data_IF_311147478455
#
_entry.id   IF_311147478455
#
_cell.length_a   1.000
_cell.length_b   1.000
_cell.length_c   1.000
_cell.angle_alpha   90.00
_cell.angle_beta   90.00
_cell.angle_gamma   90.00
#
_symmetry.space_group_name_H-M   'P 1'
#
loop_
_entity.id
_entity.type
_entity.pdbx_description
1 polymer ?
#
# COMPACT_ATOMS: atom_id res chain seq x y z
N UNK A 1 16.52 3.65 -30.29
CA UNK A 1 17.00 4.00 -28.80
C UNK A 1 17.66 5.74 -28.94
N UNK A 2 17.61 6.58 -28.65
CA UNK A 2 18.43 7.50 -28.88
C UNK A 2 19.95 7.40 -27.89
N UNK A 3 20.85 8.14 -28.57
CA UNK A 3 22.08 7.63 -28.04
C UNK A 3 22.20 8.21 -26.41
N UNK A 4 21.12 9.44 -25.94
CA UNK A 4 20.69 10.22 -24.77
C UNK A 4 20.66 9.01 -24.03
N UNK A 5 19.29 8.32 -24.70
CA UNK A 5 18.74 7.13 -23.95
C UNK A 5 19.65 6.34 -23.39
N UNK A 6 20.05 5.64 -24.43
CA UNK A 6 21.22 4.96 -23.52
C UNK A 6 22.37 5.22 -22.49
N UNK A 7 22.74 6.23 -22.71
CA UNK A 7 23.44 6.84 -21.98
C UNK A 7 23.10 7.42 -20.72
N UNK A 8 21.58 7.53 -20.47
CA UNK A 8 20.58 7.74 -19.39
C UNK A 8 20.76 6.21 -18.77
N UNK A 9 20.04 5.62 -18.98
CA UNK A 9 19.84 3.50 -18.42
C UNK A 9 21.51 3.28 -18.40
N UNK A 10 22.44 3.44 -19.20
CA UNK A 10 24.05 3.04 -18.39
C UNK A 10 24.15 3.83 -17.25
N UNK A 11 23.60 4.88 -16.57
CA UNK A 11 23.97 5.95 -15.90
C UNK A 11 22.07 4.97 -14.67
N UNK A 12 21.25 5.44 -14.75
CA UNK A 12 20.19 4.58 -13.80
C UNK A 12 20.59 2.88 -14.09
N UNK A 13 21.63 2.24 -14.11
CA UNK A 13 21.57 0.76 -14.02
C UNK A 13 23.22 0.20 -13.83
N UNK A 14 23.40 -0.50 -12.73
CA UNK A 14 24.66 -0.82 -12.70
C UNK A 14 25.40 -1.71 -13.93
N UNK A 15 24.60 -2.61 -14.55
CA UNK A 15 24.67 -3.37 -16.14
C UNK A 15 24.14 -2.55 -17.23
N UNK A 16 25.11 -2.38 -18.12
CA UNK A 16 24.39 -1.81 -19.53
C UNK A 16 23.34 -1.86 -20.21
N UNK A 17 23.40 -3.79 -19.89
CA UNK A 17 22.35 -4.82 -20.34
C UNK A 17 20.99 -4.11 -19.60
N UNK A 18 20.79 -4.23 -18.90
CA UNK A 18 19.85 -4.02 -17.54
C UNK A 18 18.67 -2.81 -18.30
N UNK A 19 19.24 -1.80 -18.26
CA UNK A 19 18.83 -0.83 -18.99
C UNK A 19 18.18 -0.71 -20.51
N UNK A 20 18.92 -1.42 -20.94
CA UNK A 20 18.20 -1.70 -22.67
C UNK A 20 17.35 -3.00 -23.14
N UNK A 21 16.88 -3.69 -21.82
CA UNK A 21 16.44 -4.90 -21.64
C UNK A 21 15.72 -5.60 -20.56
N UNK A 22 14.70 -5.52 -20.52
CA UNK A 22 14.06 -5.41 -19.01
C UNK A 22 14.18 -6.98 -18.72
N UNK A 23 14.10 -7.98 -19.49
CA UNK A 23 14.36 -9.15 -19.25
C UNK A 23 15.83 -9.35 -18.00
N UNK A 24 16.88 -8.41 -18.04
CA UNK A 24 18.07 -8.49 -17.53
C UNK A 24 18.32 -8.08 -16.07
N UNK A 25 16.46 -6.84 -15.71
CA UNK A 25 16.58 -6.45 -14.91
C UNK A 25 16.09 -7.30 -13.91
N UNK A 26 15.64 -8.27 -13.73
CA UNK A 26 15.17 -9.37 -13.16
C UNK A 26 15.50 -10.87 -13.42
N UNK A 27 16.55 -10.92 -13.73
CA UNK A 27 17.02 -12.34 -14.09
C UNK A 27 17.32 -13.26 -13.18
N UNK A 28 17.37 -12.95 -11.64
CA UNK A 28 17.37 -13.24 -10.60
C UNK A 28 15.70 -13.73 -10.24
N UNK A 29 14.95 -13.04 -10.69
CA UNK A 29 13.58 -13.98 -10.67
C UNK A 29 12.70 -14.84 -11.62
N UNK A 30 13.43 -15.06 -12.78
CA UNK A 30 13.05 -15.66 -14.06
C UNK A 30 12.76 -17.06 -13.04
N UNK A 31 13.29 -17.79 -12.35
CA UNK A 31 12.95 -19.20 -11.99
C UNK A 31 11.59 -18.69 -10.88
N UNK A 32 11.05 -17.51 -10.61
CA UNK A 32 10.15 -17.64 -9.95
C UNK A 32 8.76 -17.10 -10.17
N UNK A 33 8.54 -16.84 -12.04
CA UNK A 33 7.81 -16.57 -12.42
C UNK A 33 6.40 -16.66 -12.04
N UNK A 34 5.35 -15.92 -11.99
CA UNK A 34 4.04 -15.99 -11.58
C UNK A 34 3.19 -15.34 -12.93
N UNK A 35 2.11 -15.66 -13.20
CA UNK A 35 0.88 -15.07 -13.96
C UNK A 35 0.73 -13.46 -13.23
N UNK A 36 1.07 -12.82 -12.49
CA UNK A 36 0.74 -11.84 -11.41
C UNK A 36 2.29 -10.59 -12.12
N UNK A 37 3.38 -11.26 -12.78
CA UNK A 37 4.32 -10.35 -13.40
C UNK A 37 4.19 -9.91 -14.42
N UNK A 38 3.30 -10.78 -15.39
CA UNK A 38 2.50 -10.14 -16.93
C UNK A 38 1.46 -9.56 -16.76
N UNK A 39 0.32 -9.19 -15.39
CA UNK A 39 -0.23 -8.28 -15.36
C UNK A 39 0.14 -7.18 -15.82
N UNK A 40 -0.14 -5.92 -16.16
CA UNK A 40 -0.36 -4.40 -16.41
C UNK A 40 -0.83 -4.27 -14.74
N UNK A 41 0.61 -3.53 -13.95
CA UNK A 41 -0.21 -2.96 -12.86
C UNK A 41 -1.29 -1.95 -13.52
N UNK A 42 -2.37 -1.92 -13.86
CA UNK A 42 -3.12 -0.49 -14.16
C UNK A 42 -2.22 0.34 -13.01
N UNK A 43 -2.03 1.88 -13.55
CA UNK A 43 -1.13 2.73 -12.59
C UNK A 43 -2.75 2.75 -11.60
N UNK A 44 -2.99 2.27 -10.11
CA UNK A 44 -4.01 2.93 -9.82
C UNK A 44 -3.65 3.70 -8.59
N UNK A 45 -4.74 4.36 -8.30
CA UNK A 45 -4.81 5.71 -7.85
C UNK A 45 -3.62 5.88 -6.66
N UNK A 46 -2.86 5.28 -7.07
CA UNK A 46 -1.61 5.07 -6.05
C UNK A 46 -0.43 5.59 -6.72
N UNK A 47 -0.37 5.41 -8.33
CA UNK A 47 0.88 5.53 -9.40
C UNK A 47 2.07 5.20 -8.71
N UNK A 48 2.33 3.58 -8.12
CA UNK A 48 3.21 3.72 -7.74
C UNK A 48 4.24 3.67 -6.38
N UNK A 49 2.92 4.88 -5.51
CA UNK A 49 3.27 4.53 -4.25
C UNK A 49 2.69 3.15 -3.67
N UNK A 50 3.35 2.88 -2.39
CA UNK A 50 2.95 1.55 -1.41
C UNK A 50 3.21 2.23 0.11
N UNK A 51 1.84 2.33 0.31
CA UNK A 51 1.68 2.84 1.37
C UNK A 51 2.38 1.90 3.27
N UNK A 52 3.12 2.39 3.65
CA UNK A 52 3.35 1.78 4.90
C UNK A 52 3.16 2.20 6.27
N UNK A 53 3.04 1.09 6.58
CA UNK A 53 2.08 1.08 8.11
C UNK A 53 3.15 0.91 9.56
N UNK A 54 4.40 0.60 9.67
CA UNK A 54 4.66 0.03 10.66
C UNK A 54 5.57 1.45 11.33
N UNK A 55 5.27 1.72 12.37
CA UNK A 55 6.12 2.83 12.97
C UNK A 55 7.67 1.93 13.46
N UNK A 56 8.99 2.64 12.92
CA UNK A 56 9.77 2.50 13.51
C UNK A 56 10.16 4.18 14.37
N UNK A 57 10.28 4.72 15.85
CA UNK A 57 10.72 5.41 15.80
C UNK A 57 12.12 6.30 15.52
N UNK A 58 12.02 7.30 15.36
CA UNK A 58 13.54 8.43 15.15
C UNK A 58 13.67 9.11 16.07
N UNK A 59 15.34 9.47 16.18
CA UNK A 59 15.53 10.75 16.79
C UNK A 59 16.47 11.52 15.49
N UNK A 60 15.57 12.77 15.10
CA UNK A 60 16.27 13.67 14.07
C UNK A 60 17.52 14.05 15.00
N UNK A 61 18.82 13.44 13.68
CA UNK A 61 19.63 14.41 14.90
C UNK A 61 20.04 15.58 14.03
N UNK A 62 20.45 16.91 14.33
CA UNK A 62 20.87 17.84 14.21
C UNK A 62 22.74 17.78 14.04
N UNK A 63 22.67 17.65 12.61
CA UNK A 63 24.33 17.91 12.39
C UNK A 63 24.43 19.14 12.04
N UNK A 64 26.02 19.95 12.49
CA UNK A 64 26.99 20.62 12.46
C UNK A 64 27.77 20.46 11.22
N UNK A 65 27.17 20.24 10.18
CA UNK A 65 28.40 19.79 9.75
C UNK A 65 29.13 21.05 8.03
N UNK A 66 30.00 20.92 7.62
CA UNK A 66 30.67 21.31 6.53
C UNK A 66 29.68 20.71 5.57
N UNK A 67 30.00 21.61 4.28
CA UNK A 67 29.26 20.74 2.59
C UNK A 67 30.50 19.96 2.60
N UNK A 68 30.34 18.76 2.00
CA UNK A 68 31.38 18.01 0.90
C UNK A 68 31.16 17.65 -0.60
N UNK A 69 32.19 17.42 -1.25
CA UNK A 69 31.87 17.48 -2.90
C UNK A 69 31.03 16.65 -3.00
N UNK A 70 29.69 16.44 -4.12
CA UNK A 70 28.78 15.40 -4.30
C UNK A 70 30.02 14.37 -4.85
N UNK A 71 29.58 13.19 -5.55
CA UNK A 71 29.91 12.16 -5.77
C UNK A 71 30.27 12.56 -7.60
N UNK A 72 31.08 12.47 -7.96
CA UNK A 72 31.28 12.96 -9.62
C UNK A 72 29.90 12.67 -10.40
N UNK A 73 29.65 11.30 -10.57
CA UNK A 73 28.29 10.83 -11.13
C UNK A 73 26.93 11.60 -10.83
N UNK A 74 26.77 11.99 -9.41
CA UNK A 74 25.48 12.48 -8.37
C UNK A 74 25.80 13.89 -9.55
N UNK A 75 27.05 14.69 -9.08
CA UNK A 75 26.77 16.11 -9.94
C UNK A 75 26.70 16.50 -10.99
N UNK A 76 27.42 15.41 -12.02
CA UNK A 76 26.99 15.40 -13.33
C UNK A 76 26.10 15.86 -13.95
N UNK A 77 24.89 14.86 -13.30
CA UNK A 77 23.48 14.84 -13.34
C UNK A 77 22.55 15.47 -12.96
N UNK A 78 23.32 15.91 -11.48
CA UNK A 78 22.39 17.54 -11.51
C UNK A 78 22.63 18.52 -11.77
N UNK A 79 23.81 18.21 -13.06
CA UNK A 79 24.08 19.75 -13.97
C UNK A 79 23.01 19.48 -14.82
N UNK A 80 23.25 18.27 -15.35
CA UNK A 80 22.32 18.30 -16.82
C UNK A 80 20.68 18.22 -16.39
N UNK A 81 19.96 17.87 -15.40
CA UNK A 81 18.57 18.21 -15.16
C UNK A 81 18.74 19.67 -15.09
N UNK A 82 19.43 20.00 -13.93
CA UNK A 82 19.16 21.94 -13.76
C UNK A 82 19.51 22.08 -15.58
N UNK A 83 20.68 22.00 -16.70
CA UNK A 83 20.77 22.57 -18.09
C UNK A 83 19.94 22.01 -18.53
N UNK A 84 19.07 21.31 -19.11
CA UNK A 84 18.29 20.53 -19.40
C UNK A 84 16.52 21.20 -18.89
N UNK A 85 16.25 21.50 -17.65
CA UNK A 85 15.42 22.22 -17.50
C UNK A 85 15.08 23.98 -18.00
N UNK A 86 16.79 24.36 -17.75
CA UNK A 86 16.67 26.13 -18.27
C UNK A 86 16.39 26.01 -20.01
N UNK A 87 17.59 25.10 -20.54
CA UNK A 87 17.67 24.75 -22.12
C UNK A 87 15.33 24.60 -22.32
N UNK A 88 14.85 24.45 -21.50
CA UNK A 88 13.00 24.26 -21.99
C UNK A 88 12.73 25.05 -21.26
N UNK A 89 12.70 25.69 -20.46
CA UNK A 89 11.86 26.60 -19.92
C UNK A 89 11.28 26.04 -18.80
N UNK A 90 11.57 24.96 -18.07
CA UNK A 90 11.09 24.19 -17.58
C UNK A 90 11.12 24.59 -15.65
N UNK A 91 10.65 25.39 -14.78
CA UNK A 91 10.41 25.68 -13.74
C UNK A 91 11.04 24.52 -12.44
N UNK A 92 12.35 24.52 -12.31
CA UNK A 92 12.61 23.32 -11.02
C UNK A 92 12.30 23.78 -9.36
N UNK A 93 12.33 22.73 -9.03
CA UNK A 93 12.02 22.64 -7.60
C UNK A 93 12.91 21.61 -7.00
N UNK A 94 13.93 21.55 -5.95
CA UNK A 94 14.33 20.59 -5.49
C UNK A 94 14.23 20.12 -4.41
N UNK A 95 13.89 18.79 -4.03
CA UNK A 95 13.64 18.35 -2.64
C UNK A 95 14.28 17.52 -1.64
N UNK A 96 14.51 17.33 -0.47
CA UNK A 96 15.17 16.28 -0.16
C UNK A 96 14.19 15.68 0.98
N UNK A 97 13.79 14.35 1.04
CA UNK A 97 12.29 13.68 1.37
C UNK A 97 13.17 13.58 3.09
N UNK A 98 11.69 13.69 3.83
CA UNK A 98 12.29 12.92 4.97
C UNK A 98 13.08 11.40 5.10
N UNK A 99 14.57 11.45 5.63
CA UNK A 99 15.37 10.11 5.83
C UNK A 99 16.34 10.15 6.52
N UNK A 100 16.49 9.07 7.27
CA UNK A 100 17.59 8.51 8.33
C UNK A 100 18.98 9.11 7.68
N UNK A 101 19.05 10.19 7.87
CA UNK A 101 20.83 10.93 7.71
C UNK A 101 21.24 10.61 8.53
N UNK A 102 22.71 10.80 7.90
CA UNK A 102 23.97 10.76 8.81
C UNK A 102 24.73 12.06 8.56
N UNK A 103 25.99 12.53 9.39
CA UNK A 103 26.69 13.22 9.29
C UNK A 103 27.14 13.49 7.45
N UNK A 104 27.68 12.54 6.74
CA UNK A 104 28.21 12.69 5.64
C UNK A 104 26.88 13.04 4.59
N UNK A 105 26.16 12.14 4.68
CA UNK A 105 24.83 12.87 3.99
C UNK A 105 24.37 14.31 3.50
N UNK A 106 24.45 14.88 5.24
CA UNK A 106 23.95 16.35 5.40
C UNK A 106 25.45 16.69 4.81
N UNK A 107 26.24 16.61 4.80
CA UNK A 107 27.37 17.77 3.87
C UNK A 107 27.24 17.71 2.54
N UNK A 108 26.22 16.22 2.06
CA UNK A 108 26.33 16.42 0.62
C UNK A 108 24.91 17.10 0.35
N UNK A 109 23.89 17.21 1.38
CA UNK A 109 22.42 17.76 1.51
C UNK A 109 23.08 19.83 1.21
N UNK A 110 23.73 19.76 1.94
CA UNK A 110 24.27 21.63 2.12
C UNK A 110 24.88 21.80 0.93
N UNK A 111 25.73 20.60 0.25
CA UNK A 111 25.84 21.28 -1.23
C UNK A 111 25.03 21.11 -2.50
N UNK A 112 24.18 20.26 -1.97
CA UNK A 112 23.02 20.74 -2.98
C UNK A 112 22.12 22.27 -2.72
N UNK A 113 22.05 22.67 -1.42
CA UNK A 113 21.30 23.77 -1.21
C UNK A 113 21.94 24.91 -1.85
N UNK A 114 23.65 24.89 -1.57
CA UNK A 114 23.80 26.14 -1.96
C UNK A 114 24.18 26.06 -3.56
N UNK A 115 24.19 24.95 -4.29
CA UNK A 115 23.88 24.64 -5.74
C UNK A 115 22.55 25.33 -6.33
N UNK A 116 21.51 24.88 -5.45
CA UNK A 116 20.38 25.53 -5.76
C UNK A 116 20.30 26.56 -5.59
N UNK A 117 20.56 27.22 -4.73
CA UNK A 117 20.63 29.16 -4.21
C UNK A 117 21.11 29.54 -4.91
N UNK A 118 23.09 28.94 -5.58
CA UNK A 118 23.47 29.76 -6.69
C UNK A 118 22.98 30.01 -8.36
N UNK A 119 21.82 29.06 -8.48
CA UNK A 119 20.81 28.69 -9.17
C UNK A 119 20.03 29.36 -9.43
N UNK A 120 19.33 29.95 -8.14
CA UNK A 120 17.99 30.51 -7.96
C UNK A 120 16.84 29.26 -8.34
N UNK A 121 17.15 28.08 -7.50
CA UNK A 121 16.46 26.77 -7.61
C UNK A 121 15.85 27.12 -6.33
N UNK A 122 14.64 26.82 -5.80
CA UNK A 122 14.16 26.63 -4.49
C UNK A 122 14.12 24.88 -4.40
N UNK A 123 14.89 25.32 -3.16
CA UNK A 123 14.98 23.86 -2.28
C UNK A 123 14.51 23.53 -1.49
N UNK A 124 13.95 22.61 -0.50
CA UNK A 124 12.59 21.87 0.33
C UNK A 124 13.37 20.96 0.57
N UNK A 125 14.25 20.82 2.12
CA UNK A 125 14.68 20.09 2.56
C UNK A 125 13.57 19.67 4.10
N UNK A 126 13.52 18.21 3.61
CA UNK A 126 12.03 17.89 4.86
C UNK A 126 13.32 17.50 5.98
N UNK A 127 14.48 17.38 6.19
CA UNK A 127 15.28 16.76 7.18
C UNK A 127 15.64 18.10 8.28
N UNK A 128 14.96 19.59 7.73
CA UNK A 128 15.29 20.91 8.66
C UNK A 128 14.18 21.02 9.51
N UNK A 129 14.78 21.02 11.05
CA UNK A 129 14.07 20.73 12.18
C UNK A 129 12.82 21.42 11.86
N UNK A 130 12.93 22.95 11.34
CA UNK A 130 11.63 24.01 11.54
C UNK A 130 10.90 23.69 10.85
N UNK A 131 11.11 23.17 9.57
CA UNK A 131 10.04 22.63 8.38
C UNK A 131 9.32 21.08 9.04
N UNK A 132 10.10 20.59 10.22
CA UNK A 132 9.64 19.48 10.44
C UNK A 132 8.68 19.67 10.96
N UNK A 133 8.74 20.86 12.60
CA UNK A 133 8.02 21.14 13.33
C UNK A 133 6.70 21.80 12.59
N UNK A 134 6.94 23.12 11.94
CA UNK A 134 5.69 23.37 11.29
C UNK A 134 4.53 22.61 10.41
N UNK A 135 5.42 21.15 9.99
CA UNK A 135 4.33 20.36 9.03
C UNK A 135 4.15 19.49 10.16
N UNK A 136 3.87 19.70 11.46
CA UNK A 136 3.96 18.63 12.80
C UNK A 136 4.27 16.85 12.67
N UNK A 137 5.88 16.86 11.54
CA UNK A 137 5.96 15.53 11.80
C UNK A 137 6.64 15.65 12.93
N UNK A 138 6.31 14.24 13.25
CA UNK A 138 6.62 13.51 14.52
C UNK A 138 8.07 12.14 14.07
N UNK A 139 8.74 11.86 14.18
CA UNK A 139 9.79 10.83 13.57
C UNK A 139 9.27 9.76 14.33
N UNK A 140 9.01 9.55 16.04
CA UNK A 140 8.67 8.48 16.90
C UNK A 140 7.52 7.93 15.54
N UNK A 141 6.48 8.48 15.05
CA UNK A 141 5.29 8.02 14.67
C UNK A 141 5.03 8.08 13.47
N UNK A 142 6.01 8.64 12.75
CA UNK A 142 5.62 9.02 11.06
C UNK A 142 6.67 8.18 10.24
N UNK A 143 7.79 7.74 10.83
CA UNK A 143 8.68 6.84 10.39
C UNK A 143 8.66 5.00 9.79
N UNK A 144 9.09 4.33 9.21
CA UNK A 144 9.27 3.07 9.32
C UNK A 144 10.63 2.75 8.18
N UNK A 145 11.59 2.34 9.00
CA UNK A 145 12.85 2.06 8.85
C UNK A 145 13.45 3.59 8.78
N UNK A 146 13.85 3.79 7.21
CA UNK A 146 14.86 4.69 6.61
C UNK A 146 13.72 5.92 5.68
N UNK A 147 12.25 5.73 5.86
CA UNK A 147 11.24 6.14 5.11
C UNK A 147 10.34 6.71 6.26
N UNK A 148 9.61 7.14 5.27
CA UNK A 148 8.39 8.10 6.25
C UNK A 148 6.96 6.66 5.48
N UNK A 149 6.67 6.34 6.96
CA UNK A 149 5.24 5.77 7.02
C UNK A 149 3.78 6.71 6.28
N UNK A 150 3.16 5.79 6.25
CA UNK A 150 1.83 6.68 5.40
C UNK A 150 1.64 7.79 6.24
N UNK A 151 1.76 8.34 7.11
CA UNK A 151 1.09 9.40 8.27
C UNK A 151 2.20 10.30 7.54
N UNK A 152 3.36 10.17 7.56
CA UNK A 152 4.79 11.14 7.53
C UNK A 152 4.21 11.38 5.97
N UNK A 153 4.50 10.49 5.02
CA UNK A 153 3.99 10.41 3.70
C UNK A 153 2.77 11.73 3.01
N UNK A 154 1.90 11.84 4.15
CA UNK A 154 0.80 12.29 3.99
C UNK A 154 0.97 13.89 4.34
N UNK A 155 1.87 14.06 5.64
CA UNK A 155 2.02 15.18 5.91
C UNK A 155 3.76 16.11 5.12
N UNK A 156 4.40 15.37 4.54
CA UNK A 156 5.37 16.16 3.62
C UNK A 156 4.55 16.30 1.99
N UNK A 157 3.52 15.78 1.61
CA UNK A 157 2.79 15.34 0.38
C UNK A 157 2.34 16.78 0.72
N UNK A 158 1.17 16.90 2.00
CA UNK A 158 0.56 17.94 1.61
C UNK A 158 1.18 19.16 1.89
N UNK A 159 2.22 19.52 2.94
CA UNK A 159 3.28 20.67 2.84
C UNK A 159 3.65 20.93 0.88
N UNK A 160 3.87 19.72 0.39
CA UNK A 160 4.42 20.06 -1.00
C UNK A 160 3.57 20.75 -2.07
N UNK A 161 2.33 20.07 -1.80
CA UNK A 161 1.35 20.58 -2.59
C UNK A 161 0.89 21.70 -2.33
N UNK A 162 0.75 22.29 -1.40
CA UNK A 162 0.30 23.64 -0.92
C UNK A 162 1.65 24.46 -1.56
N UNK A 163 3.03 24.11 -1.11
CA UNK A 163 4.29 25.16 -1.86
C UNK A 163 4.02 25.03 -3.15
N UNK A 164 3.42 24.15 -3.76
CA UNK A 164 3.51 24.27 -5.56
C UNK A 164 2.49 25.01 -5.62
N UNK A 165 1.56 24.80 -5.10
CA UNK A 165 -0.08 25.63 -5.24
C UNK A 165 0.42 27.05 -5.56
N UNK A 166 0.67 27.11 -3.99
CA UNK A 166 1.30 28.55 -3.55
C UNK A 166 2.61 29.30 -4.78
N UNK A 167 3.62 29.03 -4.95
CA UNK A 167 4.57 29.07 -5.74
C UNK A 167 4.22 29.26 -7.18
N UNK A 168 3.54 28.19 -8.09
CA UNK A 168 3.20 28.17 -9.57
C UNK A 168 2.06 28.71 -9.99
N UNK A 169 1.48 29.05 -8.90
CA UNK A 169 -0.10 29.10 -8.63
C UNK A 169 -0.97 28.45 -9.89
N UNK A 170 -0.78 27.19 -9.51
CA UNK A 170 -1.43 25.72 -10.51
C UNK A 170 -2.92 25.99 -10.16
N UNK A 171 -3.35 25.67 -11.64
CA UNK A 171 -5.21 26.08 -11.11
C UNK A 171 -5.61 25.36 -10.10
N UNK A 172 -6.11 25.22 -8.89
CA UNK A 172 -6.31 24.52 -7.64
C UNK A 172 -6.95 23.71 -8.40
N UNK A 173 -6.86 22.22 -8.25
CA UNK A 173 -7.23 21.23 -8.37
C UNK A 173 -7.86 20.74 -7.54
N UNK A 174 -9.32 20.97 -6.97
CA UNK A 174 -10.03 21.41 -5.77
C UNK A 174 -9.54 19.27 -5.69
N UNK A 175 -8.96 19.31 -3.80
CA UNK A 175 -8.88 17.81 -3.75
C UNK A 175 -9.75 17.02 -4.08
N UNK A 176 -8.95 16.01 -5.21
CA UNK A 176 -10.06 15.19 -5.99
C UNK A 176 -10.77 14.62 -5.09
N UNK A 177 -12.25 13.94 -4.61
CA UNK A 177 -12.74 12.95 -4.43
C UNK A 177 -11.27 11.73 -4.13
N UNK A 178 -10.79 11.26 -5.38
CA UNK A 178 -10.00 10.02 -5.31
C UNK A 178 -8.88 10.28 -4.04
N UNK A 179 -8.28 11.62 -3.95
CA UNK A 179 -7.67 11.45 -2.96
C UNK A 179 -7.93 11.73 -1.44
N UNK A 180 -9.33 12.06 -1.29
CA UNK A 180 -9.92 11.55 0.26
C UNK A 180 -10.07 10.51 0.13
N UNK A 181 -10.69 9.49 -0.99
CA UNK A 181 -10.65 8.04 -0.52
C UNK A 181 -9.83 7.63 -0.61
N UNK A 182 -8.84 7.67 -0.94
CA UNK A 182 -7.30 6.93 -0.89
C UNK A 182 -6.96 7.40 0.64
N UNK A 183 -6.61 8.33 1.61
CA UNK A 183 -6.58 8.77 2.49
C UNK A 183 -7.20 7.77 3.80
N UNK A 184 -8.68 7.92 3.22
CA UNK A 184 -9.55 7.01 4.29
C UNK A 184 -8.81 5.62 4.09
N UNK A 185 -8.76 5.03 2.72
CA UNK A 185 -8.87 3.69 2.54
C UNK A 185 -7.18 3.13 3.82
N UNK A 186 -6.01 4.52 3.62
CA UNK A 186 -5.03 4.41 4.08
C UNK A 186 -5.26 3.79 5.78
N UNK A 187 -5.75 5.13 6.40
CA UNK A 187 -6.05 5.01 8.03
C UNK A 187 -7.35 3.59 7.82
N UNK A 188 -8.24 3.23 7.31
CA UNK A 188 -8.51 2.30 7.67
C UNK A 188 -8.01 0.71 7.28
N UNK A 189 -6.75 0.98 6.28
CA UNK A 189 -5.80 -0.29 6.49
C UNK A 189 -5.53 -0.34 7.44
N UNK A 190 -4.51 0.29 7.85
CA UNK A 190 -4.11 0.55 9.81
C UNK A 190 -5.01 -0.15 10.57
N UNK A 191 -5.83 0.68 10.38
CA UNK A 191 -7.45 0.39 11.64
C UNK A 191 -7.79 -0.98 11.71
N UNK A 192 -7.95 -1.83 10.55
CA UNK A 192 -8.09 -3.42 10.62
C UNK A 192 -7.15 -3.73 11.32
N UNK A 193 -5.96 -3.49 10.76
CA UNK A 193 -4.40 -4.59 11.34
C UNK A 193 -4.89 -4.04 13.16
N UNK A 194 -5.48 -3.34 14.02
CA UNK A 194 -5.50 -3.32 15.45
C UNK A 194 -6.23 -3.61 16.20
N UNK A 195 -7.73 -4.31 14.87
CA UNK A 195 -9.01 -4.86 16.00
C UNK A 195 -8.40 -6.52 15.82
N UNK A 196 -8.67 -6.41 16.97
CA UNK A 196 -8.40 -8.52 17.30
C UNK A 196 -10.03 -8.61 17.65
N UNK A 197 -10.69 -8.66 17.96
CA UNK A 197 -11.76 -8.96 18.53
C UNK A 197 -12.64 -8.77 16.62
N UNK A 198 -13.36 -9.99 16.57
CA UNK A 198 -13.74 -10.12 16.02
C UNK A 198 -15.33 -9.47 14.94
N UNK A 199 -16.29 -9.38 16.14
CA UNK A 199 -17.10 -8.56 16.42
C UNK A 199 -17.19 -7.28 15.59
N UNK A 200 -16.31 -6.76 16.13
CA UNK A 200 -15.54 -5.34 16.30
C UNK A 200 -14.98 -4.88 14.87
N UNK A 201 -14.07 -5.81 13.96
CA UNK A 201 -13.74 -6.15 12.70
C UNK A 201 -14.75 -5.97 11.63
N UNK A 202 -15.45 -7.02 11.65
CA UNK A 202 -16.58 -6.98 11.12
C UNK A 202 -17.92 -5.52 11.41
N UNK A 203 -17.91 -5.14 12.28
CA UNK A 203 -18.73 -3.82 12.30
C UNK A 203 -18.30 -2.52 12.28
N UNK A 204 -16.68 -2.80 12.03
CA UNK A 204 -15.72 -1.80 11.27
C UNK A 204 -16.44 -2.06 9.50
N UNK A 205 -15.82 -3.26 9.67
CA UNK A 205 -16.21 -3.58 7.38
C UNK A 205 -17.90 -2.76 7.57
N UNK A 206 -18.62 -3.43 7.86
CA UNK A 206 -20.09 -3.34 7.84
C UNK A 206 -20.34 -1.88 7.35
N UNK A 207 -19.67 -0.84 7.94
CA UNK A 207 -20.15 0.62 6.74
C UNK A 207 -19.20 0.91 5.77
N UNK A 208 -18.25 0.51 5.78
CA UNK A 208 -17.37 0.71 4.55
C UNK A 208 -17.65 0.24 3.16
N UNK A 209 -17.29 0.77 2.44
CA UNK A 209 -17.57 0.72 0.58
C UNK A 209 -16.51 -0.63 0.65
N UNK A 210 -16.56 -1.53 0.70
CA UNK A 210 -15.80 -2.79 0.53
C UNK A 210 -16.00 -4.02 0.69
N UNK A 211 -15.46 -4.73 -0.59
CA UNK A 211 -15.72 -6.43 -0.97
C UNK A 211 -14.92 -6.96 0.22
N UNK A 212 -15.98 -7.94 1.40
CA UNK A 212 -15.59 -8.53 2.11
C UNK A 212 -15.36 -10.49 1.61
N UNK A 213 -14.44 -10.83 1.84
CA UNK A 213 -14.12 -12.22 0.76
C UNK A 213 -14.29 -13.13 2.11
N UNK A 214 -15.46 -14.11 2.04
CA UNK A 214 -14.83 -14.68 3.86
C UNK A 214 -14.80 -16.17 3.22
N UNK A 215 -13.68 -17.07 3.68
CA UNK A 215 -14.12 -18.74 3.85
C UNK A 215 -14.34 -19.34 4.54
N UNK A 216 -14.44 -20.31 5.32
CA UNK A 216 -14.40 -21.19 6.63
C UNK A 216 -12.99 -22.38 5.93
N UNK A 217 -12.82 -22.90 7.47
CA UNK A 217 -11.94 -23.91 7.09
C UNK A 217 -11.57 -24.65 8.70
N UNK A 218 -11.63 -25.67 8.59
CA UNK A 218 -11.79 -26.64 9.76
C UNK A 218 -13.11 -26.69 10.42
N UNK A 219 -13.41 -26.16 11.22
CA UNK A 219 -14.73 -25.98 11.96
C UNK A 219 -15.26 -24.58 12.33
N UNK A 220 -16.24 -24.13 11.97
CA UNK A 220 -16.69 -22.75 12.28
C UNK A 220 -17.97 -23.30 13.50
N UNK A 221 -17.84 -22.22 15.06
CA UNK A 221 -18.54 -22.56 15.69
C UNK A 221 -20.05 -21.67 16.02
N UNK A 222 -21.18 -21.72 16.55
CA UNK A 222 -22.23 -21.77 16.83
C UNK A 222 -22.16 -20.16 17.08
N UNK A 223 -21.72 -19.76 17.81
CA UNK A 223 -21.66 -18.17 18.19
C UNK A 223 -21.30 -17.44 17.64
N UNK A 224 -20.77 -17.87 15.87
CA UNK A 224 -20.48 -16.88 15.18
C UNK A 224 -21.37 -16.13 14.06
N UNK A 225 -22.74 -16.76 14.50
CA UNK A 225 -24.30 -16.15 13.79
C UNK A 225 -24.36 -14.64 13.62
N UNK A 226 -24.06 -13.76 14.97
CA UNK A 226 -24.79 -12.43 15.02
C UNK A 226 -23.54 -11.94 14.55
N UNK A 227 -22.00 -11.94 14.11
CA UNK A 227 -20.73 -11.51 13.70
C UNK A 227 -21.90 -11.10 12.00
N UNK A 228 -22.15 -11.83 11.34
CA UNK A 228 -21.91 -11.42 10.08
C UNK A 228 -23.38 -11.56 9.43
N UNK A 229 -24.55 -11.51 10.09
CA UNK A 229 -25.85 -10.66 10.05
C UNK A 229 -25.62 -9.07 9.93
N UNK A 230 -24.66 -8.52 10.94
CA UNK A 230 -24.17 -7.13 10.29
C UNK A 230 -23.23 -6.57 9.03
N UNK A 231 -22.66 -7.76 8.26
CA UNK A 231 -22.35 -7.86 6.90
C UNK A 231 -24.11 -8.18 6.06
N UNK A 232 -24.74 -8.55 6.56
CA UNK A 232 -25.77 -8.59 5.40
C UNK A 232 -26.22 -9.95 5.28
N UNK A 233 -25.19 -10.92 6.14
CA UNK A 233 -25.44 -12.36 5.89
C UNK A 233 -26.83 -12.65 5.75
N UNK A 234 -27.40 -13.76 4.75
CA UNK A 234 -28.63 -14.32 4.64
C UNK A 234 -28.49 -15.78 5.17
N UNK A 235 -27.65 -16.37 5.68
CA UNK A 235 -27.49 -17.87 6.24
C UNK A 235 -27.62 -17.89 7.93
N UNK A 236 -28.30 -18.61 8.02
CA UNK A 236 -27.93 -18.92 9.87
C UNK A 236 -26.71 -19.93 9.60
N UNK A 237 -25.79 -19.64 10.83
CA UNK A 237 -24.91 -20.53 11.20
C UNK A 237 -25.48 -21.45 12.38
N UNK A 238 -27.04 -21.19 12.60
CA UNK A 238 -27.35 -21.61 14.04
C UNK A 238 -27.02 -23.62 13.93
N UNK A 239 -26.44 -24.17 14.70
CA UNK A 239 -26.51 -25.61 14.39
C UNK A 239 -25.59 -26.11 13.12
N UNK A 240 -25.06 -25.13 12.40
CA UNK A 240 -23.74 -25.77 11.59
C UNK A 240 -21.95 -25.62 11.85
N UNK A 241 -21.75 -27.06 12.19
CA UNK A 241 -20.20 -27.39 12.55
C UNK A 241 -19.73 -28.15 11.02
N UNK A 242 -18.18 -27.55 11.23
CA UNK A 242 -17.78 -28.25 10.14
C UNK A 242 -18.32 -28.35 9.12
N UNK A 243 -18.48 -27.49 8.34
CA UNK A 243 -19.13 -26.95 6.87
C UNK A 243 -18.22 -25.99 6.04
N UNK A 244 -18.22 -26.33 4.75
CA UNK A 244 -17.38 -25.59 4.48
C UNK A 244 -18.46 -23.86 3.88
N UNK A 245 -17.76 -22.71 3.74
CA UNK A 245 -18.45 -21.90 3.47
C UNK A 245 -17.44 -20.89 2.67
N UNK A 246 -18.57 -20.42 2.05
CA UNK A 246 -17.89 -19.14 1.12
C UNK A 246 -18.74 -17.57 1.35
N UNK A 247 -18.44 -16.45 1.43
CA UNK A 247 -19.03 -15.55 1.54
C UNK A 247 -18.58 -14.58 1.04
N UNK A 248 -19.21 -13.33 -0.13
CA UNK A 248 -19.20 -12.24 -0.15
C UNK A 248 -19.89 -10.78 -0.13
N UNK A 249 -19.32 -9.92 0.71
CA UNK A 249 -20.00 -8.82 0.95
C UNK A 249 -19.81 -7.28 0.36
N UNK A 250 -20.68 -6.88 0.09
CA UNK A 250 -20.13 -5.75 0.31
C UNK A 250 -21.58 -4.74 0.82
N UNK A 251 -21.86 -4.60 2.26
CA UNK A 251 -22.93 -4.02 3.14
C UNK A 251 -23.59 -2.33 2.40
N UNK A 252 -22.57 -1.80 2.62
CA UNK A 252 -22.75 -0.35 1.58
C UNK A 252 -23.36 -0.20 0.38
N UNK A 253 -23.19 -1.25 -0.40
CA UNK A 253 -23.59 -1.45 -1.53
C UNK A 253 -24.97 -2.63 -1.34
N UNK A 254 -25.33 -3.29 -0.31
CA UNK A 254 -26.13 -4.28 -0.36
C UNK A 254 -25.76 -5.40 -1.07
N UNK A 255 -24.91 -5.67 -1.46
CA UNK A 255 -24.15 -7.02 -2.13
C UNK A 255 -23.81 -7.75 -1.11
N UNK A 256 -24.70 -9.41 -1.37
CA UNK A 256 -24.04 -10.23 -0.33
C UNK A 256 -24.18 -11.76 -1.60
N UNK A 257 -22.63 -12.51 -1.61
CA UNK A 257 -23.54 -13.79 -1.97
C UNK A 257 -23.14 -14.99 -1.32
N UNK A 258 -23.58 -15.86 -0.91
CA UNK A 258 -22.71 -17.03 0.13
C UNK A 258 -23.30 -18.23 -0.72
N UNK A 259 -22.32 -19.69 -0.35
CA UNK A 259 -22.56 -20.55 -0.10
C UNK A 259 -22.24 -21.37 1.23
N UNK A 260 -23.10 -22.57 1.79
CA UNK A 260 -22.42 -23.35 2.84
C UNK A 260 -22.82 -24.77 2.09
N UNK A 261 -22.45 -25.87 2.72
CA UNK A 261 -22.20 -27.06 2.45
C UNK A 261 -21.09 -27.55 3.33
N UNK A 262 -21.91 -29.14 3.30
CA UNK A 262 -20.60 -29.97 4.16
C UNK A 262 -20.51 -30.27 3.36
N UNK A 263 -19.59 -30.42 2.42
CA UNK A 263 -18.91 -30.88 1.12
C UNK A 263 -17.88 -29.54 0.48
N UNK A 264 -16.62 -29.66 0.30
CA UNK A 264 -15.39 -28.67 -0.56
C UNK A 264 -16.78 -27.70 -1.39
N UNK A 265 -16.22 -26.52 -1.01
CA UNK A 265 -17.13 -25.32 -1.93
C UNK A 265 -15.81 -25.00 -2.62
N UNK A 266 -15.83 -24.90 -3.90
CA UNK A 266 -15.40 -23.95 -5.26
C UNK A 266 -16.52 -22.66 -5.27
N UNK A 267 -16.37 -21.42 -5.49
CA UNK A 267 -17.40 -20.45 -5.75
C UNK A 267 -16.34 -19.57 -6.19
N UNK A 268 -16.71 -19.13 -7.79
CA UNK A 268 -16.21 -17.81 -8.85
C UNK A 268 -17.51 -16.95 -8.75
N UNK A 269 -17.22 -15.72 -8.29
CA UNK A 269 -18.11 -14.70 -8.07
C UNK A 269 -17.84 -13.65 -8.88
N UNK A 270 -18.15 -12.55 -9.66
CA UNK A 270 -18.10 -11.42 -10.38
C UNK A 270 -18.77 -10.34 -10.14
N UNK A 271 -18.89 -9.14 -9.30
CA UNK A 271 -19.44 -8.27 -8.53
C UNK A 271 -19.51 -7.26 -9.75
N UNK A 272 -20.84 -7.13 -9.77
CA UNK A 272 -21.26 -6.00 -10.76
C UNK A 272 -20.48 -4.51 -10.23
N UNK A 273 -19.34 -3.90 -10.31
CA UNK A 273 -18.56 -3.15 -10.62
C UNK A 273 -17.93 -2.18 -11.63
N UNK A 274 -17.66 -1.04 -11.42
CA UNK A 274 -16.75 -0.06 -12.76
C UNK A 274 -15.81 -0.49 -12.87
N UNK A 275 -15.00 -1.17 -11.66
CA UNK A 275 -13.64 -2.32 -12.46
C UNK A 275 -14.18 -3.73 -12.32
N UNK A 276 -13.33 -4.39 -13.88
CA UNK A 276 -13.73 -6.10 -13.57
C UNK A 276 -12.72 -6.69 -12.74
N UNK A 277 -13.40 -6.94 -12.09
CA UNK A 277 -12.15 -8.44 -10.90
C UNK A 277 -13.37 -9.38 -10.94
N UNK A 278 -12.57 -10.55 -10.64
CA UNK A 278 -13.69 -11.43 -9.69
C UNK A 278 -12.56 -12.15 -8.76
N UNK A 279 -13.82 -12.89 -7.51
CA UNK A 279 -13.67 -13.80 -6.38
C UNK A 279 -13.67 -14.64 -6.48
N UNK A 280 -12.36 -15.38 -6.45
CA UNK A 280 -12.80 -17.66 -6.60
C UNK A 280 -12.17 -17.52 -4.76
N UNK A 281 -13.11 -18.75 -4.11
CA UNK A 281 -13.30 -18.95 -3.30
C UNK A 281 -13.14 -20.29 -3.12
N UNK A 282 -12.64 -20.62 -2.40
CA UNK A 282 -12.39 -22.37 -2.36
C UNK A 282 -12.33 -22.35 -0.92
N UNK A 283 -13.48 -23.30 -0.17
CA UNK A 283 -13.22 -23.57 1.26
C UNK A 283 -13.99 -25.11 1.86
N UNK A 284 -13.11 -26.17 2.67
CA UNK A 284 -13.17 -27.33 2.74
C UNK A 284 -13.24 -27.35 4.48
N UNK A 285 -13.91 -27.78 5.04
CA UNK A 285 -13.90 -28.41 6.78
C UNK A 285 -12.86 -29.43 6.64
N UNK A 286 -12.81 -29.66 7.71
CA UNK A 286 -12.17 -30.70 8.55
C UNK A 286 -12.47 -32.30 7.60
N UNK A 287 -13.18 -32.44 7.34
CA UNK A 287 -14.32 -33.67 6.78
C UNK A 287 -13.68 -33.53 5.31
N UNK A 288 -13.13 -32.62 4.75
CA UNK A 288 -13.41 -32.41 3.40
C UNK A 288 -12.36 -32.24 2.46
N UNK A 289 -11.09 -31.85 3.25
CA UNK A 289 -9.72 -31.50 2.36
C UNK A 289 -8.81 -30.54 3.44
N UNK A 290 -10.11 -29.85 4.51
CA UNK A 290 -9.27 -28.65 5.73
C UNK A 290 -8.30 -28.04 5.11
N UNK A 291 -8.99 -27.05 3.86
CA UNK A 291 -8.36 -25.44 3.40
C UNK A 291 -9.37 -25.05 3.18
N UNK A 292 -8.43 -23.57 3.21
CA UNK A 292 -9.14 -21.83 2.50
C UNK A 292 -8.42 -21.97 1.84
N UNK A 293 -8.79 -21.00 0.79
CA UNK A 293 -8.74 -19.64 -0.38
C UNK A 293 -9.86 -18.79 -0.66
N UNK A 294 -8.86 -17.56 -1.21
CA UNK A 294 -9.28 -16.29 -1.97
C UNK A 294 -8.14 -15.88 -2.61
N UNK A 295 -9.11 -15.98 -3.66
CA UNK A 295 -8.04 -15.12 -4.78
C UNK A 295 -9.09 -14.25 -5.45
N UNK A 296 -8.04 -13.06 -5.91
CA UNK A 296 -8.45 -12.27 -6.56
C UNK A 296 -7.80 -11.78 -7.56
N UNK A 297 -8.74 -12.02 -8.89
CA UNK A 297 -8.08 -12.32 -10.03
C UNK A 297 -7.09 -13.28 -10.32
N UNK A 298 -7.68 -14.30 -9.35
CA UNK A 298 -6.54 -15.68 -9.73
C UNK A 298 -5.21 -15.36 -9.01
N UNK A 299 -5.19 -14.48 -8.06
CA UNK A 299 -4.07 -14.07 -7.13
C UNK A 299 -4.44 -14.80 -5.72
N UNK A 300 -3.99 -15.64 -5.03
CA UNK A 300 -4.18 -16.21 -3.99
C UNK A 300 -3.78 -15.37 -2.98
N UNK A 301 -4.48 -14.51 -2.20
CA UNK A 301 -4.00 -13.78 -0.96
C UNK A 301 -3.94 -14.51 0.24
N UNK A 302 -4.59 -15.62 0.34
CA UNK A 302 -4.59 -16.43 1.68
C UNK A 302 -3.31 -17.39 2.03
N UNK A 303 -2.15 -17.28 0.87
CA UNK A 303 -0.98 -18.06 1.13
C UNK A 303 -0.14 -18.36 2.28
N UNK A 304 -0.28 -19.05 2.59
CA UNK A 304 0.55 -19.14 4.05
C UNK A 304 0.11 -18.64 5.09
N UNK A 305 -1.38 -18.18 4.82
CA UNK A 305 -1.78 -16.95 6.13
C UNK A 305 -3.34 -17.87 6.73
N UNK A 306 -3.30 -18.93 6.26
CA UNK A 306 -4.99 -19.23 6.25
C UNK A 306 -4.61 -20.32 7.82
N UNK A 307 -6.07 -20.03 8.47
CA UNK A 307 -6.26 -20.56 9.83
C UNK A 307 -7.45 -21.98 10.05
N UNK A 308 -7.61 -22.41 10.74
CA UNK A 308 -8.89 -22.61 11.10
C UNK A 308 -9.76 -21.45 11.58
N UNK A 309 -11.04 -21.66 11.51
CA UNK A 309 -11.93 -20.83 11.89
C UNK A 309 -12.47 -20.29 10.21
N UNK A 310 -12.39 -18.92 10.47
CA UNK A 310 -13.16 -17.69 9.65
C UNK A 310 -11.91 -17.30 8.50
N UNK A 311 -11.50 -16.99 7.58
CA UNK A 311 -10.38 -16.42 6.72
C UNK A 311 -11.01 -15.25 6.03
N UNK A 312 -10.59 -14.16 6.01
CA UNK A 312 -11.29 -12.70 5.50
C UNK A 312 -9.74 -12.09 4.89
N UNK A 313 -10.41 -11.50 3.25
CA UNK A 313 -9.67 -10.73 2.43
C UNK A 313 -10.94 -9.21 2.27
N UNK A 314 -10.06 -8.72 2.45
CA UNK A 314 -10.88 -6.93 2.67
C UNK A 314 -10.39 -6.43 1.00
N UNK A 315 -11.01 -6.42 0.21
CA UNK A 315 -10.61 -6.27 -0.87
C UNK A 315 -11.42 -4.79 -1.24
N UNK A 316 -10.80 -3.32 -1.58
CA UNK A 316 -11.05 -2.51 -2.10
C UNK A 316 -11.32 -1.71 -3.36
N UNK A 317 -12.11 -1.85 -4.07
CA UNK A 317 -12.34 -1.92 -5.44
C UNK A 317 -12.00 -0.45 -6.31
N UNK A 318 -12.65 0.39 -5.23
CA UNK A 318 -11.76 2.02 -5.46
C UNK A 318 -10.43 2.23 -6.16
N UNK A 319 -9.80 1.89 -5.15
CA UNK A 319 -8.15 1.70 -5.14
C UNK A 319 -6.94 0.79 -5.61
N UNK A 320 -8.27 -0.54 -5.78
CA UNK A 320 -7.80 -1.63 -6.25
C UNK A 320 -6.66 -2.06 -5.34
N UNK A 321 -6.95 -2.23 -4.06
CA UNK A 321 -5.84 -2.72 -2.77
C UNK A 321 -6.17 -3.53 -1.83
N UNK A 322 -5.89 -4.74 -1.69
CA UNK A 322 -6.38 -5.29 -0.39
C UNK A 322 -5.87 -4.84 0.88
N UNK A 323 -7.00 -4.16 1.78
CA UNK A 323 -6.74 -2.91 2.75
C UNK A 323 -6.30 -4.22 4.16
N UNK A 324 -6.42 -5.28 4.27
CA UNK A 324 -6.07 -6.32 5.19
C UNK A 324 -6.59 -8.20 4.95
N UNK A 325 -5.95 -8.46 5.31
CA UNK A 325 -5.88 -10.37 5.36
C UNK A 325 -6.19 -10.71 6.60
N UNK A 326 -7.00 -11.37 7.42
CA UNK A 326 -7.36 -11.99 8.87
C UNK A 326 -7.65 -13.02 8.48
N UNK A 327 -7.11 -14.16 10.01
CA UNK A 327 -7.31 -14.63 10.06
C UNK A 327 -8.20 -14.96 11.38
N UNK A 328 -9.06 -15.78 11.49
CA UNK A 328 -9.86 -15.51 13.02
C UNK A 328 -10.36 -16.79 13.29
N UNK A 329 -9.77 -17.50 14.91
CA UNK A 329 -9.87 -18.93 14.94
C UNK A 329 -11.38 -18.60 15.86
N UNK A 330 -12.42 -19.28 15.19
CA UNK A 330 -13.76 -18.92 15.91
C UNK A 330 -13.99 -20.53 16.73
N UNK A 331 -13.33 -21.64 16.70
CA UNK A 331 -13.51 -22.62 17.33
C UNK A 331 -13.83 -22.93 18.86
N UNK A 332 -13.07 -22.47 19.75
CA UNK A 332 -12.79 -22.18 21.17
C UNK A 332 -13.36 -20.59 21.24
N UNK A 333 -14.30 -20.94 22.32
CA UNK A 333 -15.48 -20.04 22.60
C UNK A 333 -14.69 -18.91 23.51
N UNK A 334 -14.69 -17.58 23.18
CA UNK A 334 -13.93 -16.49 23.78
C UNK A 334 -13.02 -15.58 23.66
N UNK A 335 -12.27 -16.62 22.99
CA UNK A 335 -10.47 -15.94 22.56
C UNK A 335 -10.76 -15.86 21.47
N UNK A 336 -10.91 -15.39 20.57
CA UNK A 336 -10.91 -14.96 19.01
C UNK A 336 -9.59 -14.55 18.69
N UNK A 337 -8.63 -15.31 18.20
CA UNK A 337 -6.96 -14.76 18.15
C UNK A 337 -7.12 -14.50 16.63
N UNK A 338 -6.95 -13.23 16.47
CA UNK A 338 -6.34 -12.88 15.01
C UNK A 338 -5.09 -13.40 14.64
N UNK A 339 -4.77 -13.83 13.37
CA UNK A 339 -3.50 -14.51 12.92
C UNK A 339 -3.26 -13.43 11.61
#
# INVERSE_FOLDING_TARGET
>A
MTLNKIKAQNVAFEDNLEGVNPFYNYHNRWKEFNITDFKSKENGLLKGFTPLYKTTPKVIENFNVTKADLPVKSRLYLDKIIELANDNNIPLVLTYAPYNINASRNQHIKTVEEIALSQGIPFINYTDTTLLKTIKFDAQVDMEGGHTNVYGAQKVSEHLSNYLDNEFNFNPIKKSKDYEVLTSRFYAADSLKKIDDFDDYLNYLSNMDVYVAVTAMDAINKSTSIAFEKLGSQISFKDKFRVSYTGLFNNYRGYVEEKIDTMAIINKMQPNDKRNFYIRMESASFNTGNYSKIYINNVDQLINKSKRGFNIVVYDAVTNQILDTASFDTFETGNWSRY
#
